data_IF_889302079489
#
_entry.id   IF_889302079489
#
_cell.length_a   1.000
_cell.length_b   1.000
_cell.length_c   1.000
_cell.angle_alpha   90.00
_cell.angle_beta   90.00
_cell.angle_gamma   90.00
#
_symmetry.space_group_name_H-M   'P 1'
#
loop_
_entity.id
_entity.type
_entity.pdbx_description
1 polymer ?
#
# COMPACT_ATOMS: atom_id res chain seq x y z
N UNK A 1 -10.62 -0.54 -35.90
CA UNK A 1 -12.49 -0.98 -37.22
C UNK A 1 -12.35 -2.50 -37.99
N UNK A 2 -11.09 -2.04 -39.15
CA UNK A 2 -10.97 -3.23 -39.85
C UNK A 2 -10.69 -4.71 -39.15
N UNK A 3 -10.09 -4.74 -38.33
CA UNK A 3 -9.76 -5.77 -37.47
C UNK A 3 -11.11 -6.48 -36.80
N UNK A 4 -12.08 -5.61 -36.39
CA UNK A 4 -13.07 -5.82 -35.51
C UNK A 4 -14.17 -6.68 -36.78
N UNK A 5 -14.23 -5.96 -37.29
CA UNK A 5 -15.27 -6.38 -39.08
C UNK A 5 -14.76 -7.36 -39.67
N UNK A 6 -13.58 -7.63 -39.53
CA UNK A 6 -13.02 -9.18 -39.92
C UNK A 6 -13.08 -9.93 -38.99
N UNK A 7 -13.03 -10.16 -37.75
CA UNK A 7 -12.63 -11.07 -36.99
C UNK A 7 -13.20 -11.52 -35.93
N UNK A 8 -14.07 -10.34 -35.48
CA UNK A 8 -15.06 -10.54 -34.19
C UNK A 8 -16.84 -10.04 -34.48
N UNK A 9 -16.79 -9.13 -35.20
CA UNK A 9 -18.18 -8.80 -35.60
C UNK A 9 -19.18 -9.77 -36.29
N UNK A 10 -18.39 -10.76 -37.19
CA UNK A 10 -19.59 -10.96 -38.01
C UNK A 10 -20.39 -10.50 -39.43
N UNK A 11 -21.04 -11.26 -39.48
CA UNK A 11 -22.27 -10.84 -40.00
C UNK A 11 -23.23 -9.02 -39.37
N UNK A 12 -22.36 -8.62 -37.73
CA UNK A 12 -22.89 -7.41 -37.45
C UNK A 12 -22.15 -6.27 -38.01
N UNK A 13 -23.21 -4.89 -38.26
CA UNK A 13 -22.30 -3.88 -38.37
C UNK A 13 -21.75 -2.77 -37.23
N UNK A 14 -20.18 -2.61 -37.37
CA UNK A 14 -19.30 -1.55 -36.51
C UNK A 14 -20.42 -0.65 -35.91
N UNK A 15 -21.39 0.54 -36.69
CA UNK A 15 -22.11 1.34 -36.33
C UNK A 15 -22.97 0.66 -35.35
N UNK A 16 -23.56 -0.29 -35.71
CA UNK A 16 -24.63 -0.82 -34.86
C UNK A 16 -24.01 -1.47 -33.13
N UNK A 17 -22.70 -1.82 -32.99
CA UNK A 17 -21.96 -2.36 -32.29
C UNK A 17 -21.73 -0.92 -31.41
N UNK A 18 -21.12 0.03 -31.99
CA UNK A 18 -20.82 0.91 -31.24
C UNK A 18 -21.76 2.25 -30.55
N UNK A 19 -22.71 1.85 -32.01
CA UNK A 19 -24.32 2.66 -30.95
C UNK A 19 -24.92 2.03 -29.97
N UNK A 20 -24.91 0.84 -29.62
CA UNK A 20 -25.20 -0.01 -28.79
C UNK A 20 -24.08 -0.35 -27.79
N UNK A 21 -22.85 0.14 -27.46
CA UNK A 21 -21.64 0.21 -26.51
C UNK A 21 -21.29 -1.68 -26.38
N UNK A 22 -21.81 -2.16 -27.05
CA UNK A 22 -21.77 -3.96 -26.95
C UNK A 22 -21.78 -4.74 -28.24
N UNK A 23 -21.30 -5.48 -28.12
CA UNK A 23 -21.15 -6.65 -29.17
C UNK A 23 -21.94 -8.15 -28.59
N UNK A 24 -22.82 -9.14 -29.15
CA UNK A 24 -23.01 -10.16 -28.52
C UNK A 24 -22.81 -11.19 -29.44
N UNK A 25 -21.73 -12.01 -29.62
CA UNK A 25 -21.67 -13.10 -30.50
C UNK A 25 -22.61 -13.53 -31.17
N UNK A 26 -23.73 -14.01 -29.85
CA UNK A 26 -24.90 -15.12 -30.07
C UNK A 26 -24.62 -16.51 -29.41
N UNK A 27 -23.15 -16.80 -29.72
CA UNK A 27 -22.71 -18.16 -28.62
C UNK A 27 -22.69 -17.69 -27.20
N UNK A 28 -23.98 -18.37 -27.15
CA UNK A 28 -23.96 -18.80 -24.93
C UNK A 28 -23.23 -20.16 -25.14
N UNK A 29 -22.12 -20.10 -24.45
CA UNK A 29 -21.21 -20.83 -23.55
C UNK A 29 -22.02 -21.10 -22.35
N UNK A 30 -22.79 -22.43 -22.42
CA UNK A 30 -23.60 -23.15 -21.54
C UNK A 30 -22.83 -23.33 -20.13
N UNK A 31 -22.57 -22.39 -19.65
CA UNK A 31 -21.54 -22.58 -18.02
C UNK A 31 -21.86 -23.58 -17.34
N UNK A 32 -20.93 -24.85 -17.65
CA UNK A 32 -20.90 -25.78 -16.85
C UNK A 32 -20.75 -25.75 -15.43
N UNK A 33 -22.01 -25.96 -14.35
CA UNK A 33 -22.63 -25.41 -13.01
C UNK A 33 -20.66 -26.31 -12.24
N UNK A 34 -19.61 -25.39 -11.98
CA UNK A 34 -19.14 -26.45 -11.04
C UNK A 34 -19.01 -27.48 -10.24
N UNK A 35 -18.56 -28.03 -10.39
CA UNK A 35 -18.94 -29.25 -9.17
C UNK A 35 -17.90 -29.02 -8.30
N UNK A 36 -18.71 -28.59 -7.00
CA UNK A 36 -18.18 -27.90 -5.93
C UNK A 36 -17.66 -29.37 -4.91
N UNK A 37 -18.15 -30.33 -4.92
CA UNK A 37 -17.94 -31.74 -4.44
C UNK A 37 -16.85 -32.48 -4.53
N UNK A 38 -15.54 -31.76 -4.99
CA UNK A 38 -14.36 -31.89 -5.16
C UNK A 38 -13.11 -30.79 -4.85
N UNK A 39 -13.89 -30.23 -3.88
CA UNK A 39 -13.54 -28.88 -3.02
C UNK A 39 -12.47 -29.71 -2.59
N UNK A 40 -11.29 -30.18 -2.25
CA UNK A 40 -10.35 -30.61 -0.96
C UNK A 40 -10.44 -29.27 -0.33
N UNK A 41 -10.87 -28.94 0.76
CA UNK A 41 -10.24 -28.15 1.87
C UNK A 41 -8.90 -28.25 2.42
N UNK A 42 -8.67 -29.42 2.84
CA UNK A 42 -7.00 -29.39 3.33
C UNK A 42 -6.05 -28.79 2.85
N UNK A 43 -6.00 -27.95 1.67
CA UNK A 43 -4.98 -26.85 1.05
C UNK A 43 -5.33 -25.32 2.20
N UNK A 44 -6.82 -25.30 3.30
CA UNK A 44 -7.23 -24.35 3.64
C UNK A 44 -6.74 -24.27 4.90
N UNK A 45 -5.39 -24.68 5.38
CA UNK A 45 -4.70 -24.91 6.39
C UNK A 45 -4.61 -23.70 7.32
N UNK A 46 -5.69 -23.57 8.60
CA UNK A 46 -4.90 -22.07 9.56
C UNK A 46 -3.40 -21.64 9.45
N UNK A 47 -2.69 -20.93 9.44
CA UNK A 47 -1.34 -20.47 9.25
C UNK A 47 -1.01 -20.40 10.81
N UNK A 48 -0.51 -21.55 11.08
CA UNK A 48 0.44 -21.56 12.35
C UNK A 48 1.53 -20.61 12.26
N UNK A 49 1.31 -19.50 12.19
CA UNK A 49 2.41 -18.80 12.13
C UNK A 49 3.54 -18.89 13.43
N UNK A 50 4.23 -19.27 13.25
CA UNK A 50 5.55 -19.49 14.80
C UNK A 50 6.43 -18.13 14.46
N UNK A 51 6.38 -17.60 13.28
CA UNK A 51 7.44 -16.44 12.71
C UNK A 51 6.62 -15.53 12.63
N UNK A 52 7.31 -14.46 12.17
CA UNK A 52 6.52 -12.93 11.68
C UNK A 52 5.62 -13.28 10.43
N UNK A 53 4.36 -12.73 10.40
CA UNK A 53 3.37 -12.80 9.67
C UNK A 53 3.38 -11.65 8.63
N UNK A 54 3.15 -12.09 7.14
CA UNK A 54 2.95 -11.07 6.32
C UNK A 54 1.82 -10.97 6.06
N UNK A 55 1.19 -9.66 5.81
CA UNK A 55 0.04 -9.07 5.42
C UNK A 55 -0.02 -8.49 4.17
N UNK A 56 -0.58 -8.95 2.91
CA UNK A 56 -0.63 -8.38 2.12
C UNK A 56 -1.88 -7.72 1.79
N UNK A 57 -1.52 -6.37 1.27
CA UNK A 57 -3.03 -5.33 1.19
C UNK A 57 -3.27 -4.61 -0.08
N UNK A 58 -4.26 -3.72 -0.40
CA UNK A 58 -4.31 -3.28 -1.52
C UNK A 58 -4.08 -1.25 -0.67
N UNK A 59 -3.91 -0.59 -1.26
CA UNK A 59 -3.58 1.22 -1.04
C UNK A 59 -4.62 1.53 -1.48
N UNK A 60 -4.98 2.84 -0.41
CA UNK A 60 -6.52 3.69 -1.31
C UNK A 60 -6.45 3.95 -2.79
N UNK A 61 -4.87 4.91 -3.02
CA UNK A 61 -4.21 5.03 -4.24
C UNK A 61 -3.91 4.16 -5.19
N UNK A 62 -3.41 3.11 -5.20
CA UNK A 62 -3.09 1.82 -6.23
C UNK A 62 -3.70 1.23 -6.10
N UNK A 63 -4.56 0.48 -5.29
CA UNK A 63 -5.54 -0.42 -5.43
C UNK A 63 -4.69 -1.71 -5.66
N UNK A 64 -5.11 -2.70 -6.37
CA UNK A 64 -4.45 -3.81 -6.97
C UNK A 64 -3.19 -3.53 -7.83
N UNK A 65 -3.20 -2.18 -8.49
CA UNK A 65 -2.22 -2.18 -9.72
C UNK A 65 -3.19 -2.13 -11.23
N UNK A 66 -4.35 -2.37 -11.14
CA UNK A 66 -4.95 -2.32 -12.17
C UNK A 66 -4.79 -0.34 -13.26
N UNK A 67 -4.93 0.48 -12.86
CA UNK A 67 -4.28 1.77 -13.27
C UNK A 67 -2.60 2.25 -12.60
N UNK A 68 -1.95 1.22 -12.50
CA UNK A 68 -0.60 1.77 -12.24
C UNK A 68 0.27 2.71 -13.40
N UNK A 69 -0.32 2.94 -14.52
CA UNK A 69 -0.13 3.73 -15.47
C UNK A 69 -0.56 4.80 -15.39
N UNK A 70 -1.20 5.18 -14.67
CA UNK A 70 -1.88 6.90 -13.87
C UNK A 70 -0.78 7.51 -12.41
N UNK A 71 -0.33 8.23 -13.39
CA UNK A 71 1.14 9.36 -12.29
C UNK A 71 0.53 10.19 -10.79
N UNK A 72 -0.79 10.58 -11.46
CA UNK A 72 -1.43 10.75 -10.22
C UNK A 72 -1.71 9.90 -9.11
N UNK A 73 -2.18 8.92 -9.53
CA UNK A 73 -1.98 8.08 -8.52
C UNK A 73 -1.18 7.32 -7.80
N UNK A 74 -0.11 7.39 -8.52
CA UNK A 74 1.40 7.31 -7.72
C UNK A 74 2.15 8.10 -7.01
N UNK A 75 1.84 10.07 -7.53
CA UNK A 75 1.84 11.01 -6.44
C UNK A 75 1.03 10.85 -5.12
N UNK A 76 -0.07 10.07 -5.12
CA UNK A 76 -1.21 9.90 -4.02
C UNK A 76 -0.04 9.67 -2.89
N UNK A 77 -0.14 10.46 -1.70
CA UNK A 77 -0.18 10.10 -0.82
C UNK A 77 -0.75 8.97 0.13
N UNK A 78 -0.18 8.02 0.24
CA UNK A 78 -0.65 7.05 1.78
C UNK A 78 -1.51 8.08 2.55
N UNK A 79 -2.40 7.62 3.32
CA UNK A 79 -3.10 8.26 4.08
C UNK A 79 -2.54 8.04 5.34
N UNK A 80 -2.23 7.24 5.73
CA UNK A 80 -1.33 6.70 6.70
C UNK A 80 0.17 6.91 6.79
N UNK A 81 1.07 6.57 6.30
CA UNK A 81 2.31 6.82 6.25
C UNK A 81 3.01 8.61 5.74
N UNK A 82 2.17 8.92 4.53
CA UNK A 82 2.16 9.86 3.86
C UNK A 82 3.17 9.70 2.87
N UNK A 83 3.28 8.48 2.30
CA UNK A 83 4.30 8.00 1.06
C UNK A 83 3.49 8.02 0.03
N UNK A 84 4.45 8.63 -0.95
CA UNK A 84 3.65 8.88 -2.62
C UNK A 84 4.91 7.87 -3.37
N UNK A 85 4.96 7.07 -4.31
CA UNK A 85 5.07 7.11 -5.81
C UNK A 85 5.68 5.31 -5.17
N UNK A 86 5.95 4.93 -3.97
CA UNK A 86 6.95 3.66 -3.67
C UNK A 86 5.77 2.75 -3.16
N UNK A 87 5.99 1.28 -2.82
CA UNK A 87 5.69 0.51 -1.88
C UNK A 87 6.33 0.11 -0.70
N UNK A 88 6.29 -0.15 0.33
CA UNK A 88 7.31 -0.59 1.19
C UNK A 88 7.25 -1.37 2.24
N UNK A 89 7.54 -2.36 2.89
CA UNK A 89 7.38 -3.49 3.87
C UNK A 89 7.35 -2.08 5.13
N UNK A 90 6.32 -2.56 6.04
CA UNK A 90 5.42 -1.60 7.40
C UNK A 90 6.23 -2.82 8.08
N UNK A 91 6.46 -2.56 9.37
CA UNK A 91 7.11 -2.69 10.66
C UNK A 91 6.35 -2.11 11.64
N UNK A 92 6.47 -2.37 13.16
CA UNK A 92 6.28 -1.92 14.23
C UNK A 92 8.09 -1.49 14.41
N UNK A 93 8.37 -0.72 15.81
CA UNK A 93 9.06 -0.22 15.72
C UNK A 93 10.08 -1.01 16.65
N UNK A 94 9.24 -2.15 17.38
CA UNK A 94 10.06 -3.31 18.13
C UNK A 94 10.13 -4.56 17.44
N UNK A 95 9.85 -4.84 16.06
CA UNK A 95 10.25 -6.05 15.64
C UNK A 95 11.32 -5.36 14.54
N UNK A 96 11.40 -3.65 13.90
CA UNK A 96 12.64 -3.18 13.55
C UNK A 96 13.69 -2.95 13.95
N UNK A 97 13.34 -2.54 14.82
CA UNK A 97 15.14 -2.78 16.44
C UNK A 97 15.44 -4.04 16.08
N UNK A 98 14.91 -4.92 16.56
CA UNK A 98 15.18 -6.34 16.96
C UNK A 98 15.95 -7.05 15.46
N UNK A 99 15.28 -6.60 14.07
CA UNK A 99 15.66 -6.93 12.82
C UNK A 99 17.23 -6.04 12.84
N UNK A 100 17.29 -4.75 13.43
CA UNK A 100 18.81 -3.89 12.93
C UNK A 100 17.85 -2.88 11.63
N UNK A 101 16.57 -2.73 11.64
CA UNK A 101 16.15 -2.06 10.54
C UNK A 101 15.69 -0.83 10.72
N UNK A 102 15.98 0.40 10.30
CA UNK A 102 15.88 1.71 10.33
C UNK A 102 15.37 2.37 9.64
N UNK A 103 14.68 3.27 10.11
CA UNK A 103 14.50 4.69 9.08
C UNK A 103 15.54 5.72 10.11
N UNK A 104 15.72 7.33 9.10
CA UNK A 104 16.26 7.96 9.46
C UNK A 104 16.19 9.19 8.97
N UNK A 105 15.99 10.72 9.34
CA UNK A 105 15.76 11.62 8.69
C UNK A 105 17.11 12.26 8.54
N UNK A 106 16.78 12.70 7.17
CA UNK A 106 18.43 13.39 6.76
C UNK A 106 18.38 15.05 7.06
N UNK A 107 19.39 15.17 6.61
CA UNK A 107 19.43 16.76 7.16
C UNK A 107 18.61 17.79 6.37
N UNK A 108 18.39 17.35 5.08
CA UNK A 108 17.49 18.22 4.24
C UNK A 108 15.80 17.99 4.38
N UNK A 109 15.34 16.85 5.28
CA UNK A 109 14.35 16.48 5.81
C UNK A 109 13.83 15.35 5.21
N UNK A 110 14.54 14.91 4.22
CA UNK A 110 14.45 13.56 3.87
C UNK A 110 14.25 12.33 4.83
N UNK A 111 12.96 11.26 4.74
CA UNK A 111 12.97 10.22 5.20
C UNK A 111 13.81 8.74 4.17
N UNK A 112 14.59 8.78 5.29
CA UNK A 112 15.49 7.06 4.44
C UNK A 112 14.99 6.01 5.10
N UNK A 113 15.22 4.96 4.40
CA UNK A 113 14.93 3.32 5.39
C UNK A 113 16.06 2.38 4.65
N UNK A 114 15.87 1.67 5.62
CA UNK A 114 16.96 0.27 5.60
C UNK A 114 16.17 -0.68 4.68
N UNK A 115 16.84 -1.46 3.82
CA UNK A 115 16.15 -2.50 2.99
C UNK A 115 16.25 -3.72 3.35
N UNK A 116 15.29 -4.43 3.48
CA UNK A 116 15.10 -6.23 3.69
C UNK A 116 14.67 -6.99 2.83
N UNK A 117 15.30 -8.13 2.95
CA UNK A 117 14.96 -9.17 2.03
C UNK A 117 13.78 -9.70 2.65
N UNK A 118 13.11 -9.81 2.05
CA UNK A 118 11.39 -10.67 2.30
C UNK A 118 11.05 -11.60 1.64
N UNK A 119 11.26 -13.00 2.48
CA UNK A 119 11.23 -14.22 2.03
C UNK A 119 9.96 -15.10 1.90
N UNK A 120 8.88 -15.56 1.55
CA UNK A 120 7.54 -16.23 1.06
C UNK A 120 8.45 -17.90 0.52
N UNK A 121 8.64 -18.80 1.43
CA UNK A 121 8.45 -19.99 0.37
C UNK A 121 9.41 -20.03 0.20
N UNK A 122 9.79 -20.13 -1.32
CA UNK A 122 11.19 -19.96 -2.36
C UNK A 122 11.44 -18.54 -2.95
N UNK A 123 10.67 -17.52 -2.20
CA UNK A 123 10.30 -16.76 -3.53
C UNK A 123 10.99 -15.62 -2.13
N UNK A 124 12.12 -14.46 -2.65
CA UNK A 124 12.61 -13.70 -1.91
C UNK A 124 12.31 -12.05 -2.64
N UNK A 125 12.00 -10.65 -2.40
CA UNK A 125 12.07 -9.68 -2.71
C UNK A 125 12.84 -8.84 -1.68
N UNK A 126 13.54 -7.87 -2.71
CA UNK A 126 14.24 -6.62 -1.32
C UNK A 126 12.93 -5.56 -1.65
N UNK A 127 12.70 -5.02 -0.23
CA UNK A 127 11.69 -3.68 -0.03
C UNK A 127 12.38 -3.19 0.86
N UNK A 128 12.27 -1.79 0.16
CA UNK A 128 12.51 -0.78 1.56
C UNK A 128 11.65 -0.70 2.93
N UNK A 129 11.98 -0.78 4.02
CA UNK A 129 11.43 -0.54 5.20
C UNK A 129 11.26 0.78 5.34
N UNK A 130 9.61 0.89 5.98
CA UNK A 130 8.88 1.79 7.13
C UNK A 130 8.64 1.38 8.20
N UNK A 131 9.34 1.81 9.21
CA UNK A 131 8.59 1.33 10.64
C UNK A 131 7.35 2.14 10.50
N UNK A 132 6.13 1.74 10.80
CA UNK A 132 5.19 2.14 11.28
C UNK A 132 4.90 2.22 12.87
N UNK A 133 4.49 3.10 13.70
CA UNK A 133 4.16 3.33 15.09
C UNK A 133 2.78 3.06 14.89
N UNK A 134 2.37 2.07 16.23
CA UNK A 134 1.10 1.64 16.51
C UNK A 134 1.03 -0.03 15.38
N UNK A 135 1.70 -0.48 14.71
CA UNK A 135 1.36 -1.48 14.32
C UNK A 135 1.82 -3.09 15.45
N UNK A 136 0.76 -4.33 14.69
CA UNK A 136 1.24 -5.07 16.00
C UNK A 136 2.66 -5.54 15.80
N UNK A 137 2.95 -6.01 17.00
CA UNK A 137 4.10 -7.07 16.90
C UNK A 137 4.10 -8.15 16.11
N UNK A 138 5.29 -8.88 15.46
CA UNK A 138 4.91 -10.31 14.36
C UNK A 138 4.16 -10.02 13.37
N UNK A 139 4.26 -8.84 12.93
CA UNK A 139 3.35 -8.06 11.58
C UNK A 139 4.12 -7.44 10.70
N UNK A 140 4.19 -7.86 9.30
CA UNK A 140 4.47 -6.98 8.74
C UNK A 140 3.50 -6.68 7.67
N UNK A 141 3.43 -5.58 7.00
CA UNK A 141 2.65 -5.03 5.72
C UNK A 141 3.47 -4.95 4.50
N UNK A 142 2.60 -5.55 3.21
CA UNK A 142 3.12 -4.98 1.94
C UNK A 142 2.01 -4.98 1.06
N UNK A 143 2.25 -3.70 0.38
CA UNK A 143 1.20 -3.60 -1.03
C UNK A 143 1.16 -4.26 -2.02
N UNK A 144 -0.55 -4.29 -3.25
CA UNK A 144 0.09 -4.57 -4.06
C UNK A 144 0.38 -3.38 -4.59
N UNK A 145 0.52 -3.13 -6.44
CA UNK A 145 0.32 -2.32 -6.89
C UNK A 145 1.33 -1.54 -7.88
N UNK A 146 2.28 -2.25 -7.60
CA UNK A 146 3.37 -1.58 -7.61
C UNK A 146 4.70 -2.45 -8.46
N UNK A 147 5.66 -1.87 -9.18
CA UNK A 147 6.95 -2.90 -9.32
C UNK A 147 6.62 -2.91 -10.82
N UNK A 148 8.01 -3.38 -11.08
CA UNK A 148 7.86 -3.99 -12.84
C UNK A 148 6.36 -5.06 -13.27
N UNK A 149 6.48 -4.78 -14.24
CA UNK A 149 5.12 -5.46 -14.93
C UNK A 149 4.45 -4.94 -16.71
N UNK A 150 4.58 -6.07 -16.99
CA UNK A 150 4.00 -5.79 -18.39
C UNK A 150 2.81 -5.00 -18.45
N UNK A 151 2.94 -4.12 -20.09
CA UNK A 151 2.03 -3.09 -20.07
C UNK A 151 2.09 -1.78 -19.19
N UNK A 152 3.33 -1.55 -18.15
CA UNK A 152 3.44 -0.73 -17.44
C UNK A 152 4.67 0.14 -18.26
N UNK A 153 4.18 1.56 -18.54
CA UNK A 153 5.28 2.55 -18.38
C UNK A 153 6.80 2.80 -17.71
N UNK A 154 7.81 3.03 -18.41
CA UNK A 154 9.05 2.16 -17.55
C UNK A 154 8.72 3.26 -16.04
N UNK A 155 8.60 5.05 -16.76
CA UNK A 155 8.69 5.97 -15.20
C UNK A 155 7.31 5.14 -14.36
N UNK A 156 6.13 4.01 -14.61
CA UNK A 156 5.56 4.49 -13.69
C UNK A 156 5.92 2.79 -12.59
N UNK A 157 7.06 1.98 -13.18
CA UNK A 157 7.14 0.60 -12.57
C UNK A 157 8.00 1.17 -11.51
N UNK A 158 7.69 1.71 -10.38
CA UNK A 158 8.45 2.28 -8.97
C UNK A 158 7.62 1.13 -8.11
N UNK A 159 8.61 1.35 -6.85
CA UNK A 159 8.46 0.09 -6.04
C UNK A 159 8.79 -0.97 -6.41
N UNK A 160 7.90 -2.62 -5.48
CA UNK A 160 8.01 -3.61 -5.68
C UNK A 160 7.06 -4.52 -5.83
N UNK A 161 7.11 -5.81 -6.91
CA UNK A 161 5.57 -6.42 -7.59
C UNK A 161 5.65 -7.25 -6.27
N UNK A 162 4.48 -6.45 -5.13
CA UNK A 162 4.30 -8.12 -3.96
C UNK A 162 3.52 -9.24 -4.61
N UNK A 163 3.24 -9.22 -5.89
CA UNK A 163 2.85 -10.38 -6.19
C UNK A 163 3.43 -11.97 -6.51
N UNK A 164 4.77 -11.05 -5.99
CA UNK A 164 5.45 -12.34 -6.57
C UNK A 164 5.85 -13.11 -5.36
N UNK A 165 5.33 -12.76 -4.11
CA UNK A 165 5.20 -13.39 -2.31
C UNK A 165 4.03 -13.88 -2.17
N UNK A 166 2.64 -13.53 -3.22
CA UNK A 166 1.32 -13.49 -3.14
C UNK A 166 1.41 -15.27 -3.34
N UNK A 167 1.33 -16.24 -2.44
CA UNK A 167 1.11 -17.95 -2.71
C UNK A 167 -0.05 -18.13 -2.19
N UNK A 168 -1.05 -18.77 -2.59
CA UNK A 168 -1.92 -19.63 -3.15
C UNK A 168 -3.27 -19.04 -2.51
N UNK A 169 -3.33 -17.60 -3.18
CA UNK A 169 -4.43 -16.60 -2.95
C UNK A 169 -4.58 -16.28 -1.33
N UNK A 170 -3.66 -16.35 -0.43
CA UNK A 170 -3.30 -15.75 1.08
C UNK A 170 -2.48 -14.40 1.36
N UNK A 171 -3.93 -14.09 1.89
CA UNK A 171 -3.24 -12.42 2.23
C UNK A 171 -2.87 -12.32 3.26
N UNK A 172 -2.70 -13.35 4.27
CA UNK A 172 -1.60 -13.12 5.03
C UNK A 172 -0.76 -14.85 5.47
N UNK A 173 0.81 -14.99 5.60
CA UNK A 173 1.56 -15.98 5.50
C UNK A 173 2.53 -15.65 6.04
N UNK A 174 3.23 -16.87 6.83
CA UNK A 174 4.37 -16.83 7.32
C UNK A 174 5.31 -15.86 6.23
N UNK A 175 6.53 -15.14 6.98
CA UNK A 175 8.01 -14.24 6.28
C UNK A 175 8.71 -14.72 6.78
N UNK A 176 9.59 -14.94 6.72
CA UNK A 176 11.29 -14.75 7.03
C UNK A 176 11.72 -13.29 6.44
N UNK A 177 12.34 -12.18 7.35
CA UNK A 177 13.12 -10.49 7.05
C UNK A 177 14.10 -10.70 7.34
N UNK A 178 14.81 -10.53 6.61
CA UNK A 178 16.29 -10.30 6.91
C UNK A 178 16.97 -8.95 6.64
N UNK A 179 17.90 -7.96 7.11
CA UNK A 179 18.25 -6.47 6.65
C UNK A 179 19.29 -7.16 5.74
N UNK A 180 19.63 -5.75 4.49
CA UNK A 180 20.48 -6.12 3.10
C UNK A 180 20.59 -4.96 3.09
N UNK A 181 21.97 -4.77 2.86
CA UNK A 181 22.75 -3.24 2.29
C UNK A 181 21.95 -2.38 1.56
N UNK A 182 22.16 -1.42 2.02
CA UNK A 182 21.66 0.14 1.08
C UNK A 182 20.44 0.87 1.95
N UNK A 183 19.87 2.00 1.53
CA UNK A 183 19.14 2.68 1.66
C UNK A 183 18.49 3.12 0.82
N UNK A 184 16.93 3.26 1.38
CA UNK A 184 15.83 3.88 0.19
C UNK A 184 15.59 5.24 0.68
N UNK A 185 15.66 6.17 -0.17
CA UNK A 185 14.16 7.68 0.01
C UNK A 185 13.13 8.03 -0.01
N UNK A 186 12.75 8.27 0.80
CA UNK A 186 11.18 8.18 -0.08
C UNK A 186 10.29 9.44 -0.14
N UNK A 187 9.69 9.69 -0.53
CA UNK A 187 8.81 10.38 -1.70
C UNK A 187 8.06 10.77 -0.38
N UNK A 188 8.25 11.55 0.82
CA UNK A 188 7.22 11.87 1.84
C UNK A 188 6.62 13.46 1.90
N UNK A 189 5.22 13.31 2.29
CA UNK A 189 5.05 14.45 2.11
C UNK A 189 4.49 15.04 3.95
N UNK A 190 4.61 16.18 4.62
CA UNK A 190 3.99 16.09 5.92
C UNK A 190 5.10 15.40 7.16
N UNK A 191 6.02 15.38 7.09
CA UNK A 191 6.96 14.55 7.92
C UNK A 191 7.55 15.28 8.94
N UNK A 192 6.67 16.23 9.34
CA UNK A 192 6.55 17.20 10.01
C UNK A 192 5.81 16.52 11.95
N UNK A 193 6.40 15.66 12.58
CA UNK A 193 6.13 15.01 14.08
C UNK A 193 5.87 15.68 15.22
N UNK A 194 6.47 17.20 15.19
CA UNK A 194 6.63 18.30 16.29
C UNK A 194 5.62 19.50 15.57
N UNK A 195 5.38 20.52 16.66
CA UNK A 195 4.88 21.71 16.40
C UNK A 195 5.80 22.50 16.08
N UNK A 196 7.13 22.10 16.38
CA UNK A 196 8.38 22.95 16.11
C UNK A 196 8.17 24.37 17.01
N UNK A 197 7.78 24.08 18.41
CA UNK A 197 7.82 25.29 19.21
C UNK A 197 6.55 25.89 18.84
N UNK A 198 5.54 25.49 17.70
CA UNK A 198 4.40 26.48 18.00
C UNK A 198 2.98 26.00 18.72
N UNK A 199 3.48 25.56 20.35
CA UNK A 199 2.45 24.84 21.14
C UNK A 199 1.00 25.27 20.77
N UNK A 200 1.05 27.37 20.27
CA UNK A 200 -0.49 27.17 20.73
C UNK A 200 -1.36 27.42 19.06
N UNK A 201 -0.54 26.47 18.29
CA UNK A 201 -1.45 25.92 17.19
C UNK A 201 -2.66 24.76 17.43
N UNK A 202 -2.08 24.06 18.44
CA UNK A 202 -2.36 23.08 19.09
C UNK A 202 -3.22 23.32 20.42
N UNK A 203 -4.60 23.66 21.35
CA UNK A 203 -4.70 23.74 22.37
C UNK A 203 -5.20 22.67 23.09
N UNK A 204 -4.44 22.36 24.06
CA UNK A 204 -4.77 20.99 25.02
C UNK A 204 -5.03 21.39 26.13
N UNK A 205 -5.62 20.59 26.64
CA UNK A 205 -6.28 20.91 28.47
C UNK A 205 -6.58 19.02 28.99
N UNK A 206 -6.66 18.94 30.28
CA UNK A 206 -7.55 18.32 31.09
C UNK A 206 -8.95 18.35 30.82
N UNK A 207 -9.76 17.36 31.46
CA UNK A 207 -11.53 17.35 31.12
C UNK A 207 -11.43 18.21 32.32
N UNK A 208 -10.81 17.87 33.53
CA UNK A 208 -10.95 18.40 34.89
C UNK A 208 -10.96 20.18 34.81
N UNK A 209 -9.85 20.75 34.07
CA UNK A 209 -9.68 21.87 33.54
C UNK A 209 -10.69 22.39 33.15
N UNK A 210 -10.86 21.88 31.86
CA UNK A 210 -12.09 22.23 30.95
C UNK A 210 -13.42 22.29 31.57
N UNK A 211 -13.53 21.49 32.39
CA UNK A 211 -14.74 21.37 33.39
C UNK A 211 -14.61 22.85 34.10
N UNK A 212 -13.73 23.33 35.00
CA UNK A 212 -13.85 23.60 36.02
C UNK A 212 -13.19 25.32 35.82
N UNK A 213 -12.04 25.54 34.99
CA UNK A 213 -11.96 26.78 34.85
C UNK A 213 -12.56 27.68 33.40
N UNK A 214 -12.20 28.95 33.38
CA UNK A 214 -12.64 29.84 32.47
C UNK A 214 -12.01 29.55 30.85
N UNK A 215 -12.84 29.55 30.19
CA UNK A 215 -12.31 29.14 28.27
C UNK A 215 -10.54 30.04 28.58
N UNK A 216 -10.82 30.89 28.84
CA UNK A 216 -9.12 31.78 28.57
C UNK A 216 -8.04 31.60 29.21
N UNK A 217 -8.26 30.20 30.05
CA UNK A 217 -7.02 28.92 30.81
C UNK A 217 -6.72 28.47 29.54
N UNK A 218 -7.54 27.75 29.27
CA UNK A 218 -7.48 26.81 28.25
C UNK A 218 -7.16 27.18 26.51
N UNK A 219 -7.40 27.95 26.39
CA UNK A 219 -7.84 28.00 24.71
C UNK A 219 -7.27 29.95 24.76
N UNK A 220 -6.07 30.50 24.78
CA UNK A 220 -5.89 31.79 25.24
C UNK A 220 -5.57 32.49 24.28
N UNK A 221 -6.23 33.34 23.60
CA UNK A 221 -6.05 34.15 22.05
C UNK A 221 -4.53 34.27 21.49
N UNK A 222 -4.22 33.87 20.47
CA UNK A 222 -2.61 33.97 20.02
C UNK A 222 -2.68 35.65 19.62
N UNK A 223 -0.90 35.66 20.58
CA UNK A 223 -0.38 37.12 20.65
C UNK A 223 -0.12 37.14 18.88
N UNK A 224 -1.12 38.38 18.56
CA UNK A 224 -1.07 38.84 17.48
C UNK A 224 0.28 39.84 17.67
N UNK A 225 1.41 39.38 17.06
CA UNK A 225 2.53 40.76 17.14
C UNK A 225 1.88 42.05 16.45
N UNK A 226 2.27 43.22 17.19
CA UNK A 226 1.56 44.17 16.93
C UNK A 226 3.28 44.60 15.90
N UNK A 227 3.47 44.85 14.94
CA UNK A 227 4.19 45.55 14.53
C UNK A 227 3.66 46.96 13.99
#
# INVERSE_FOLDING_TARGET
KQHWNSSILGSSSWSTALHDGYFSSGKSTKLTKPNFSTIDPSGLRASTATEMSLVLYTKTGMGDGQQANNPWLQEFPDPITRVSWDNYLTLSMTDANALGLKNRNTSNGALNGSYALVTVGDTSIKVPVLIQPGQANGTAGLSFGYGERLGLKSEMQTGVNAYAVYENFKKVQSVQIKQVEGEHEFACVQLHNTLMGRGDIIKETTLEVFNTKDKKYWNAMPQVSKN
#
